data_IF_917150464719
#
_entry.id   IF_917150464719
#
_cell.length_a   1.000
_cell.length_b   1.000
_cell.length_c   1.000
_cell.angle_alpha   90.00
_cell.angle_beta   90.00
_cell.angle_gamma   90.00
#
_symmetry.space_group_name_H-M   'P 1'
#
loop_
_entity.id
_entity.type
_entity.pdbx_description
1 polymer ?
#
# COMPACT_ATOMS: atom_id res chain seq x y z
N UNK A 1 22.38 41.19 -37.26
CA UNK A 1 24.08 40.82 -37.21
C UNK A 1 23.91 39.25 -36.68
N UNK A 2 24.26 38.61 -36.57
CA UNK A 2 23.86 36.80 -36.99
C UNK A 2 24.87 36.57 -36.32
N UNK A 3 24.54 35.71 -34.75
CA UNK A 3 26.03 35.00 -34.01
C UNK A 3 25.36 33.69 -34.04
N UNK A 4 25.85 32.71 -34.85
CA UNK A 4 25.92 31.13 -34.35
C UNK A 4 26.83 30.84 -33.37
N UNK A 5 26.42 29.30 -33.08
CA UNK A 5 27.23 28.49 -32.07
C UNK A 5 27.20 28.78 -30.29
N UNK A 6 27.08 28.04 -29.69
CA UNK A 6 27.42 26.68 -29.42
C UNK A 6 26.35 25.85 -28.37
N UNK A 7 26.02 24.59 -29.52
CA UNK A 7 25.11 23.61 -28.70
C UNK A 7 26.03 23.39 -27.47
N UNK A 8 25.53 23.70 -26.17
CA UNK A 8 25.89 22.83 -24.88
C UNK A 8 24.62 21.76 -24.58
N UNK A 9 24.61 20.68 -25.34
CA UNK A 9 24.00 19.89 -24.95
C UNK A 9 24.29 19.30 -23.68
N UNK A 10 23.51 19.56 -22.41
CA UNK A 10 23.83 19.50 -21.15
C UNK A 10 22.88 18.11 -20.87
N UNK A 11 22.97 17.00 -21.51
CA UNK A 11 22.35 15.66 -20.98
C UNK A 11 22.25 15.73 -19.05
N UNK A 12 20.83 15.81 -18.86
CA UNK A 12 19.86 16.14 -17.54
C UNK A 12 20.14 14.36 -17.40
N UNK A 13 21.27 13.69 -17.53
CA UNK A 13 20.58 12.19 -17.19
C UNK A 13 19.74 12.40 -15.75
N UNK A 14 18.50 12.36 -16.02
CA UNK A 14 17.69 11.90 -14.98
C UNK A 14 17.81 10.07 -14.27
N UNK A 15 18.97 9.96 -13.62
CA UNK A 15 18.84 8.60 -13.12
C UNK A 15 17.97 9.36 -11.60
N UNK A 16 16.69 8.71 -12.46
CA UNK A 16 15.92 8.88 -11.10
C UNK A 16 16.47 6.84 -11.05
N UNK A 17 17.56 6.76 -10.31
CA UNK A 17 17.43 5.33 -9.70
C UNK A 17 16.26 5.27 -8.99
N UNK A 18 15.83 4.21 -9.92
CA UNK A 18 14.48 3.93 -9.04
C UNK A 18 15.04 2.85 -7.75
N UNK A 19 14.90 4.22 -6.72
CA UNK A 19 14.79 3.72 -5.58
C UNK A 19 13.55 2.22 -5.45
N UNK A 20 14.23 1.39 -4.70
CA UNK A 20 13.10 0.26 -4.73
C UNK A 20 12.69 1.26 -3.45
N UNK A 21 11.80 2.00 -4.17
CA UNK A 21 10.75 2.27 -2.61
C UNK A 21 10.85 1.08 -1.58
N UNK A 22 11.01 0.67 -0.36
CA UNK A 22 10.68 -0.05 0.46
C UNK A 22 9.26 0.21 0.81
N UNK A 23 8.44 0.00 -0.25
CA UNK A 23 7.03 -0.44 0.71
C UNK A 23 7.33 -1.77 1.43
N UNK A 24 8.28 -1.99 2.42
CA UNK A 24 9.06 -3.06 2.84
C UNK A 24 7.89 -3.46 3.69
N UNK A 25 6.54 -2.96 3.81
CA UNK A 25 5.61 -3.66 4.56
C UNK A 25 4.52 -4.09 3.99
N UNK A 26 4.24 -3.56 2.66
CA UNK A 26 2.89 -3.92 1.91
C UNK A 26 3.20 -5.19 0.85
N UNK A 27 4.01 -4.86 0.75
CA UNK A 27 4.35 -6.60 -0.39
C UNK A 27 4.41 -7.52 0.30
N UNK A 28 4.88 -7.33 1.07
CA UNK A 28 4.99 -9.40 2.14
C UNK A 28 3.73 -9.53 2.85
N UNK A 29 2.64 -8.38 2.87
CA UNK A 29 1.35 -8.64 3.66
C UNK A 29 0.50 -9.56 2.38
N UNK A 30 0.47 -8.89 1.44
CA UNK A 30 -0.32 -8.47 0.31
C UNK A 30 -0.43 -10.04 -0.64
N UNK A 31 0.81 -10.26 -0.29
CA UNK A 31 1.02 -11.97 -0.77
C UNK A 31 0.54 -12.73 -0.01
N UNK A 32 0.39 -12.84 1.31
CA UNK A 32 -0.34 -13.78 2.25
C UNK A 32 -2.26 -13.59 1.93
N UNK A 33 -2.56 -12.56 1.34
CA UNK A 33 -3.84 -12.48 1.11
C UNK A 33 -4.55 -12.25 -0.29
N UNK A 34 -3.62 -11.79 -1.37
CA UNK A 34 -3.41 -12.47 -2.67
C UNK A 34 -4.30 -13.52 -3.33
N UNK A 35 -5.28 -13.89 -3.15
CA UNK A 35 -6.00 -15.36 -3.42
C UNK A 35 -6.36 -15.53 -4.72
N UNK A 36 -5.87 -14.57 -5.76
CA UNK A 36 -6.08 -14.67 -6.98
C UNK A 36 -4.58 -15.24 -7.98
N UNK A 37 -3.55 -14.52 -7.21
CA UNK A 37 -2.32 -14.80 -7.51
C UNK A 37 -1.62 -13.99 -8.16
N UNK A 38 -2.62 -12.81 -8.62
CA UNK A 38 -2.13 -11.23 -9.59
C UNK A 38 -1.14 -10.61 -8.64
N UNK A 39 -0.84 -10.21 -7.56
CA UNK A 39 0.33 -9.73 -7.07
C UNK A 39 -0.29 -8.61 -6.34
N UNK A 40 -1.90 -8.18 -6.18
CA UNK A 40 -2.60 -7.51 -5.29
C UNK A 40 -3.62 -8.10 -4.76
N UNK A 41 -4.33 -7.33 -3.30
CA UNK A 41 -5.66 -7.44 -2.64
C UNK A 41 -6.47 -6.35 -3.68
N UNK A 42 -7.71 -7.46 -4.13
CA UNK A 42 -8.56 -6.44 -4.90
C UNK A 42 -10.03 -7.39 -4.59
N UNK A 43 -11.05 -6.55 -4.68
CA UNK A 43 -12.07 -6.99 -4.38
C UNK A 43 -12.34 -8.67 -4.76
N UNK A 44 -11.97 -9.08 -5.71
CA UNK A 44 -12.03 -10.61 -5.66
C UNK A 44 -11.26 -11.37 -4.74
N UNK A 45 -9.93 -10.97 -4.50
CA UNK A 45 -9.42 -11.82 -2.97
C UNK A 45 -10.54 -11.49 -1.69
N UNK A 46 -10.88 -9.89 -1.83
CA UNK A 46 -11.80 -9.98 -0.61
C UNK A 46 -12.81 -10.50 -0.43
N UNK A 47 -13.62 -11.06 -1.32
CA UNK A 47 -14.76 -11.67 -1.35
C UNK A 47 -14.44 -13.72 -1.32
N UNK A 48 -13.33 -13.67 -1.54
CA UNK A 48 -12.76 -15.22 -1.16
C UNK A 48 -12.25 -15.10 0.28
N UNK A 49 -11.56 -14.07 1.03
CA UNK A 49 -11.27 -13.89 2.31
C UNK A 49 -12.57 -14.34 3.69
N UNK A 50 -12.33 -15.26 4.53
CA UNK A 50 -12.94 -15.59 4.94
C UNK A 50 -13.00 -14.26 6.54
N UNK A 51 -14.44 -13.60 6.95
CA UNK A 51 -14.20 -12.79 8.43
C UNK A 51 -12.99 -12.36 9.24
N UNK A 52 -12.16 -13.79 9.65
CA UNK A 52 -11.35 -13.32 10.13
C UNK A 52 -9.79 -13.26 9.34
N UNK A 53 -9.90 -13.74 8.19
CA UNK A 53 -8.64 -13.20 7.11
C UNK A 53 -8.94 -11.61 6.67
N UNK A 54 -9.94 -11.14 6.79
CA UNK A 54 -10.45 -9.47 6.64
C UNK A 54 -9.98 -8.80 7.60
N UNK A 55 -10.19 -9.79 8.79
CA UNK A 55 -9.80 -8.95 10.13
C UNK A 55 -8.07 -9.00 10.20
N UNK A 56 -7.76 -9.75 10.07
CA UNK A 56 -6.06 -10.36 10.03
C UNK A 56 -5.64 -9.78 8.55
N UNK A 57 -5.78 -9.16 7.70
CA UNK A 57 -5.13 -8.31 7.02
C UNK A 57 -5.59 -6.72 7.17
N UNK A 58 -6.65 -6.65 8.00
CA UNK A 58 -6.73 -4.73 8.45
C UNK A 58 -5.80 -5.03 9.35
N UNK A 59 -5.43 -5.73 10.36
CA UNK A 59 -4.88 -5.79 11.23
C UNK A 59 -3.20 -5.61 11.53
N UNK A 60 -2.71 -6.36 10.26
CA UNK A 60 -1.41 -6.52 9.81
C UNK A 60 -1.04 -5.10 8.91
N UNK A 61 -2.34 -5.13 8.07
CA UNK A 61 -2.03 -3.56 7.52
C UNK A 61 -1.85 -2.51 8.39
N UNK A 62 -2.20 -2.24 9.29
CA UNK A 62 -2.14 -1.21 10.41
C UNK A 62 -0.43 -1.13 10.61
N UNK A 63 -0.34 -2.62 11.56
CA UNK A 63 1.10 -3.07 11.89
C UNK A 63 1.91 -2.66 10.39
N UNK A 64 2.12 -3.06 9.72
CA UNK A 64 2.66 -2.32 8.74
C UNK A 64 2.88 -0.88 8.23
N UNK A 65 1.84 -0.21 8.70
CA UNK A 65 1.70 1.20 8.98
C UNK A 65 2.69 1.91 9.80
N UNK A 66 3.52 0.86 10.72
CA UNK A 66 4.62 1.24 12.55
C UNK A 66 2.98 1.62 13.62
N UNK A 67 1.55 0.92 13.13
CA UNK A 67 0.81 1.44 14.20
C UNK A 67 0.66 0.26 14.74
N UNK A 68 -0.24 0.38 16.11
CA UNK A 68 -0.92 -0.38 17.08
C UNK A 68 -2.65 -0.86 16.86
N UNK A 69 -2.69 -2.15 16.00
CA UNK A 69 -3.72 -2.05 15.90
C UNK A 69 -4.83 -2.19 16.70
N UNK A 70 -4.55 -2.51 18.00
CA UNK A 70 -4.95 -2.63 19.18
C UNK A 70 -5.29 -1.32 20.08
N UNK A 71 -4.66 -0.46 19.55
CA UNK A 71 -4.75 0.93 20.22
C UNK A 71 -6.10 1.24 19.85
N UNK A 72 -6.99 1.88 21.06
CA UNK A 72 -8.37 1.96 21.63
C UNK A 72 -8.35 3.75 20.50
N UNK A 73 -9.15 3.90 19.62
CA UNK A 73 -9.77 5.04 19.67
C UNK A 73 -10.90 6.24 19.96
N UNK A 74 -11.14 7.22 19.74
CA UNK A 74 -12.11 7.90 20.15
C UNK A 74 -13.83 7.19 19.99
N UNK A 75 -14.37 6.45 21.07
CA UNK A 75 -15.55 5.87 20.58
C UNK A 75 -15.62 4.26 20.88
N UNK A 76 -14.15 3.80 21.41
CA UNK A 76 -14.01 2.14 21.96
C UNK A 76 -13.73 1.63 21.09
N UNK A 77 -13.61 2.07 20.19
CA UNK A 77 -12.95 0.84 18.95
C UNK A 77 -11.61 0.51 18.62
N UNK A 78 -10.79 -0.06 18.33
CA UNK A 78 -10.02 -0.25 17.92
C UNK A 78 -9.21 0.35 16.59
N UNK A 79 -8.11 0.37 16.27
CA UNK A 79 -7.37 1.29 15.28
C UNK A 79 -7.67 0.47 13.83
N UNK A 80 -7.46 -1.15 14.38
CA UNK A 80 -7.69 -2.44 13.27
C UNK A 80 -9.23 -2.87 13.11
N UNK A 81 -10.12 -2.90 14.06
CA UNK A 81 -11.08 -2.51 13.70
C UNK A 81 -11.97 -1.31 13.12
N UNK A 82 -11.06 0.12 13.12
CA UNK A 82 -12.03 1.04 12.28
C UNK A 82 -11.25 0.93 10.83
N UNK A 83 -10.40 0.49 10.71
CA UNK A 83 -9.56 0.11 9.46
C UNK A 83 -10.22 -0.83 8.36
N UNK A 84 -10.84 -2.24 9.72
CA UNK A 84 -11.75 -3.17 9.03
C UNK A 84 -12.83 -2.48 8.15
N UNK A 85 -13.37 -1.69 9.00
CA UNK A 85 -14.95 -0.66 8.37
C UNK A 85 -14.52 -0.37 7.27
N UNK A 86 -13.19 0.54 7.32
CA UNK A 86 -12.50 1.04 5.68
C UNK A 86 -12.71 0.57 4.99
N UNK A 87 -11.89 -0.87 4.60
CA UNK A 87 -11.50 -1.75 3.78
C UNK A 87 -12.84 -2.14 3.33
N UNK A 88 -13.72 -2.45 4.28
CA UNK A 88 -15.62 -2.80 3.89
C UNK A 88 -16.23 -1.89 3.08
N UNK A 89 -15.86 -0.92 3.25
CA UNK A 89 -16.32 0.65 2.69
C UNK A 89 -15.95 0.78 0.94
N UNK A 90 -14.76 0.31 0.83
CA UNK A 90 -13.94 0.12 -0.37
C UNK A 90 -14.72 -1.15 -1.25
N UNK A 91 -14.35 -2.24 0.19
CA UNK A 91 -14.90 -3.74 -1.21
C UNK A 91 -15.89 -4.13 -1.33
N UNK A 92 -17.46 -3.59 -0.37
CA UNK A 92 -18.30 -3.90 -0.17
C UNK A 92 -19.29 -2.97 -0.55
#
# INVERSE_FOLDING_TARGET
>A
MKINTVLIATAFACLVAGQPGQAAGGLGIDARFDLTNDGIVDASDWQRMTEDAKRAYANESVKAMGEDPHAVLEGSETRGAHFLKALRSVYE
#
